data_IF_719977896697
#
_entry.id   IF_719977896697
#
_cell.length_a   1.000
_cell.length_b   1.000
_cell.length_c   1.000
_cell.angle_alpha   90.00
_cell.angle_beta   90.00
_cell.angle_gamma   90.00
#
_symmetry.space_group_name_H-M   'P 1'
#
loop_
_entity.id
_entity.type
_entity.pdbx_description
1 polymer ?
#
# COMPACT_ATOMS: atom_id res chain seq x y z
N UNK A 1 -72.51 2.08 11.84
CA UNK A 1 -71.59 3.29 11.97
C UNK A 1 -70.15 3.09 11.48
N UNK A 2 -69.98 2.74 10.18
CA UNK A 2 -68.23 2.31 10.49
C UNK A 2 -67.55 3.19 10.60
N UNK A 3 -66.65 3.03 11.29
CA UNK A 3 -65.46 3.69 12.00
C UNK A 3 -64.45 4.01 10.79
N UNK A 4 -64.54 4.85 9.55
CA UNK A 4 -63.05 5.15 8.84
C UNK A 4 -62.24 5.29 9.77
N UNK A 5 -61.35 4.47 9.41
CA UNK A 5 -60.05 4.64 9.79
C UNK A 5 -59.52 5.87 9.22
N UNK A 6 -58.90 6.62 10.01
CA UNK A 6 -58.39 7.83 9.74
C UNK A 6 -56.51 7.88 9.12
N UNK A 7 -56.14 8.10 7.79
CA UNK A 7 -55.37 7.63 7.31
C UNK A 7 -54.12 8.25 7.80
N UNK A 8 -52.92 7.54 8.59
CA UNK A 8 -51.56 7.78 8.73
C UNK A 8 -50.67 8.06 7.65
N UNK A 9 -50.04 9.46 7.50
CA UNK A 9 -49.52 9.91 6.19
C UNK A 9 -47.88 9.28 6.69
N UNK A 10 -47.83 9.07 8.11
CA UNK A 10 -46.38 8.80 8.57
C UNK A 10 -45.87 7.09 8.16
N UNK A 11 -47.09 6.32 8.73
CA UNK A 11 -47.14 4.74 8.14
C UNK A 11 -47.20 5.18 6.94
N UNK A 12 -47.60 5.29 6.11
CA UNK A 12 -47.80 5.57 4.72
C UNK A 12 -46.95 5.37 4.02
N UNK A 13 -45.78 6.91 4.48
CA UNK A 13 -44.60 7.03 3.78
C UNK A 13 -43.35 6.04 4.63
N UNK A 14 -42.93 5.65 5.61
CA UNK A 14 -42.41 4.26 5.27
C UNK A 14 -42.90 3.41 4.94
N UNK A 15 -44.04 2.38 4.96
CA UNK A 15 -43.91 1.59 4.18
C UNK A 15 -43.57 1.96 2.86
N UNK A 16 -43.94 2.45 2.17
CA UNK A 16 -43.87 3.35 0.95
C UNK A 16 -41.98 3.52 0.72
N UNK A 17 -41.28 3.78 1.57
CA UNK A 17 -39.99 3.37 1.86
C UNK A 17 -39.35 2.63 1.73
N UNK A 18 -40.03 1.09 2.75
CA UNK A 18 -39.64 0.03 3.21
C UNK A 18 -39.21 -0.69 1.91
N UNK A 19 -40.03 -0.58 0.43
CA UNK A 19 -40.65 -1.34 -0.18
C UNK A 19 -39.08 -0.75 -1.23
N UNK A 20 -38.36 0.26 -1.36
CA UNK A 20 -37.73 0.58 -2.33
C UNK A 20 -36.31 -0.11 -1.58
N UNK A 21 -35.87 -0.16 0.21
CA UNK A 21 -35.12 -0.76 0.73
C UNK A 21 -35.09 -2.52 0.45
N UNK A 22 -36.31 -3.26 0.48
CA UNK A 22 -36.59 -4.06 0.31
C UNK A 22 -36.03 -4.68 -0.82
N UNK A 23 -35.92 -4.16 -2.49
CA UNK A 23 -35.33 -4.13 -3.44
C UNK A 23 -33.82 -4.34 -3.22
N UNK A 24 -33.06 -3.50 -2.45
CA UNK A 24 -31.74 -3.28 -2.55
C UNK A 24 -30.99 -2.67 -3.53
N UNK A 25 -31.26 -1.70 -4.60
CA UNK A 25 -31.10 -1.07 -5.25
C UNK A 25 -30.37 0.51 -4.99
N UNK A 26 -31.10 0.59 -3.72
CA UNK A 26 -30.72 2.42 -3.60
C UNK A 26 -29.81 2.24 -2.09
N UNK A 27 -28.69 3.38 -2.11
CA UNK A 27 -28.28 3.73 -0.92
C UNK A 27 -29.24 4.50 -0.49
N UNK A 28 -28.95 4.85 1.11
CA UNK A 28 -29.48 5.75 2.37
C UNK A 28 -29.73 7.10 1.41
N UNK A 29 -28.95 7.57 0.78
CA UNK A 29 -28.47 9.23 0.60
C UNK A 29 -29.77 9.07 -0.96
N UNK A 30 -29.75 8.39 -1.44
CA UNK A 30 -30.77 8.11 -2.78
C UNK A 30 -31.89 8.16 -2.21
N UNK A 31 -32.66 7.36 -1.05
CA UNK A 31 -33.43 6.97 -0.63
C UNK A 31 -34.41 8.62 0.56
N UNK A 32 -33.15 9.29 0.89
CA UNK A 32 -33.51 10.30 1.81
C UNK A 32 -33.77 11.48 0.23
N UNK A 33 -33.41 11.43 -0.61
CA UNK A 33 -33.71 12.50 -1.62
C UNK A 33 -35.31 11.95 -2.37
N UNK A 34 -35.25 11.07 -2.33
CA UNK A 34 -36.67 10.08 -2.51
C UNK A 34 -37.52 11.02 -1.82
N UNK A 35 -37.39 10.45 -0.93
CA UNK A 35 -38.71 10.61 0.28
C UNK A 35 -38.55 12.29 0.12
N UNK A 36 -37.69 12.89 0.34
CA UNK A 36 -37.60 14.61 0.29
C UNK A 36 -38.41 15.17 -0.85
N UNK A 37 -38.51 14.62 -1.95
CA UNK A 37 -38.93 15.00 -3.21
C UNK A 37 -40.27 13.75 -2.58
N UNK A 38 -40.69 12.97 -1.86
CA UNK A 38 -41.97 12.92 -2.34
C UNK A 38 -43.07 13.69 -1.09
N UNK A 39 -42.20 14.10 -0.04
CA UNK A 39 -43.05 15.09 1.03
C UNK A 39 -43.04 16.26 0.01
N UNK A 40 -41.92 17.04 -0.25
CA UNK A 40 -42.29 18.47 -1.23
C UNK A 40 -43.50 18.40 -2.24
N UNK A 41 -43.54 17.48 -2.61
CA UNK A 41 -45.07 16.93 -3.91
C UNK A 41 -46.52 16.89 -2.90
N UNK A 42 -46.04 16.06 -1.68
CA UNK A 42 -47.38 16.14 -0.96
C UNK A 42 -47.48 17.58 -0.13
N UNK A 43 -46.69 18.27 -0.18
CA UNK A 43 -47.31 19.45 0.57
C UNK A 43 -47.86 20.40 -0.71
N UNK A 44 -47.26 20.39 -1.60
CA UNK A 44 -47.77 21.14 -2.58
C UNK A 44 -49.05 20.22 -3.10
N UNK A 45 -49.74 19.70 -3.34
CA UNK A 45 -50.52 18.93 -3.25
C UNK A 45 -51.77 18.83 -2.10
N UNK A 46 -51.46 19.17 -1.08
CA UNK A 46 -52.37 19.36 0.01
C UNK A 46 -52.23 20.97 0.06
N UNK A 47 -51.82 22.52 -0.26
CA UNK A 47 -51.86 23.44 -0.71
C UNK A 47 -53.03 23.73 -1.43
N UNK A 48 -53.65 22.52 -2.63
CA UNK A 48 -54.56 22.79 -3.51
C UNK A 48 -55.32 22.15 -2.77
N UNK A 49 -55.72 22.04 -1.77
CA UNK A 49 -56.93 21.64 -0.58
C UNK A 49 -57.23 19.90 -1.04
N UNK A 50 -55.77 19.09 -1.42
CA UNK A 50 -56.32 17.61 -1.34
C UNK A 50 -56.08 17.06 -0.08
N UNK A 51 -56.59 16.14 0.09
CA UNK A 51 -56.88 15.28 1.40
C UNK A 51 -55.01 14.16 1.26
N UNK A 52 -54.64 14.51 2.96
CA UNK A 52 -53.70 13.78 3.07
C UNK A 52 -53.15 12.99 2.04
N UNK A 53 -54.42 11.48 2.18
CA UNK A 53 -54.51 10.37 1.39
C UNK A 53 -54.44 10.60 0.11
N UNK A 54 -55.22 11.43 -0.69
CA UNK A 54 -54.89 11.57 -2.21
C UNK A 54 -53.92 12.39 -2.52
N UNK A 55 -52.94 13.38 -1.83
CA UNK A 55 -52.06 14.09 -1.94
C UNK A 55 -51.16 12.56 -2.29
N UNK A 56 -51.12 11.83 -1.10
CA UNK A 56 -49.69 10.91 -0.87
C UNK A 56 -50.01 9.74 -2.73
N UNK A 57 -51.51 9.41 -2.52
CA UNK A 57 -51.86 8.37 -4.05
C UNK A 57 -50.96 9.05 -4.93
N UNK A 58 -50.79 10.47 -5.22
CA UNK A 58 -50.99 10.64 -6.24
C UNK A 58 -49.57 11.18 -6.60
N UNK A 59 -48.50 11.65 -5.39
CA UNK A 59 -47.30 12.30 -5.40
C UNK A 59 -46.82 10.80 -5.77
N UNK A 60 -46.99 9.52 -4.94
CA UNK A 60 -46.14 8.33 -5.38
C UNK A 60 -46.47 7.60 -6.60
N UNK A 61 -47.73 7.97 -6.79
CA UNK A 61 -47.60 7.81 -8.74
C UNK A 61 -46.99 8.62 -9.20
N UNK A 62 -46.63 10.12 -9.26
CA UNK A 62 -46.04 10.68 -9.58
C UNK A 62 -44.40 10.86 -10.06
N UNK A 63 -43.87 9.96 -8.99
CA UNK A 63 -42.76 9.50 -8.94
C UNK A 63 -42.41 8.57 -9.42
N UNK A 64 -42.89 7.42 -9.91
CA UNK A 64 -43.28 6.73 -10.75
C UNK A 64 -42.94 4.70 -9.63
N UNK A 65 -43.42 4.23 -10.62
CA UNK A 65 -43.15 2.49 -10.22
C UNK A 65 -41.78 2.04 -9.71
N UNK A 66 -41.81 1.16 -8.91
CA UNK A 66 -40.55 0.81 -8.17
C UNK A 66 -39.77 0.41 -9.06
N UNK A 67 -39.74 -0.30 -10.42
CA UNK A 67 -39.45 -0.56 -11.47
C UNK A 67 -38.86 0.47 -12.45
N UNK A 68 -39.75 1.38 -12.54
CA UNK A 68 -38.87 2.42 -13.31
C UNK A 68 -37.58 3.17 -12.39
N UNK A 69 -38.41 3.44 -11.26
CA UNK A 69 -37.56 4.23 -10.33
C UNK A 69 -36.04 3.34 -9.95
N UNK A 70 -36.02 2.09 -10.16
CA UNK A 70 -34.95 1.30 -9.87
C UNK A 70 -34.07 1.63 -11.16
N UNK A 71 -34.29 1.32 -12.49
CA UNK A 71 -34.36 1.16 -13.18
C UNK A 71 -33.14 2.38 -14.10
N UNK A 72 -34.51 3.56 -13.80
CA UNK A 72 -33.55 5.27 -13.44
C UNK A 72 -32.12 5.25 -12.70
N UNK A 73 -32.36 5.20 -11.42
CA UNK A 73 -31.05 5.07 -10.62
C UNK A 73 -30.49 4.22 -10.77
N UNK A 74 -30.59 2.86 -11.11
CA UNK A 74 -29.35 2.15 -11.88
C UNK A 74 -28.63 2.80 -12.93
N UNK A 75 -29.36 3.54 -13.43
CA UNK A 75 -28.17 4.35 -14.79
C UNK A 75 -27.56 5.27 -14.14
N UNK A 76 -27.72 5.82 -13.41
CA UNK A 76 -27.30 7.11 -12.35
C UNK A 76 -26.34 6.52 -11.64
N UNK A 77 -26.44 4.92 -11.09
CA UNK A 77 -25.78 4.36 -10.03
C UNK A 77 -24.92 3.11 -11.44
N UNK A 78 -24.22 3.45 -12.19
CA UNK A 78 -23.06 3.25 -12.78
C UNK A 78 -21.82 3.15 -11.56
N UNK A 79 -21.88 2.74 -11.03
CA UNK A 79 -20.37 2.72 -10.16
C UNK A 79 -19.44 2.77 -11.28
N UNK A 80 -18.98 3.90 -11.79
CA UNK A 80 -17.70 4.03 -11.82
C UNK A 80 -17.00 3.40 -10.73
N UNK A 81 -16.18 2.19 -11.11
CA UNK A 81 -15.85 1.63 -9.77
C UNK A 81 -15.11 1.89 -9.11
N UNK A 82 -14.75 3.08 -8.42
CA UNK A 82 -14.02 4.25 -7.71
C UNK A 82 -12.89 3.43 -7.33
N UNK A 83 -13.29 2.02 -6.71
CA UNK A 83 -12.37 0.98 -6.01
C UNK A 83 -11.32 -0.01 -6.53
N UNK A 84 -11.40 0.14 -8.17
CA UNK A 84 -10.93 -0.77 -8.90
C UNK A 84 -9.16 -0.23 -9.70
N UNK A 85 -9.35 0.76 -9.50
CA UNK A 85 -8.03 1.82 -10.11
C UNK A 85 -6.41 1.66 -9.11
N UNK A 86 -7.40 1.74 -7.81
CA UNK A 86 -5.63 1.45 -7.22
C UNK A 86 -5.38 -0.17 -7.41
N UNK A 87 -6.32 -0.65 -7.40
CA UNK A 87 -5.83 -2.27 -6.80
C UNK A 87 -5.04 -2.82 -8.75
N UNK A 88 -5.44 -1.97 -9.53
CA UNK A 88 -5.05 -2.33 -10.89
C UNK A 88 -3.77 -1.79 -10.95
N UNK A 89 -3.40 -0.87 -10.72
CA UNK A 89 -2.32 -0.19 -10.76
C UNK A 89 -1.38 -0.84 -9.86
N UNK A 90 -1.79 -1.24 -8.79
CA UNK A 90 -0.61 -2.02 -7.35
C UNK A 90 -0.07 -3.47 -8.36
N UNK A 91 -1.33 -4.15 -8.87
CA UNK A 91 -1.18 -5.23 -10.15
C UNK A 91 -0.95 -5.17 -11.12
N UNK A 92 -0.76 -4.16 -11.55
CA UNK A 92 0.25 -3.74 -12.88
C UNK A 92 1.42 -3.66 -12.40
N UNK A 93 1.93 -3.03 -11.41
CA UNK A 93 3.37 -2.63 -10.70
C UNK A 93 4.02 -4.06 -9.94
N UNK A 94 3.11 -5.16 -9.30
CA UNK A 94 3.71 -6.22 -9.14
C UNK A 94 4.09 -7.22 -10.71
N UNK A 95 3.07 -7.66 -11.70
CA UNK A 95 3.54 -7.88 -12.65
C UNK A 95 4.58 -7.51 -13.00
N UNK A 96 4.90 -6.28 -13.50
CA UNK A 96 6.45 -4.87 -13.82
C UNK A 96 7.50 -5.95 -13.25
N UNK A 97 7.67 -5.51 -11.50
CA UNK A 97 8.62 -6.13 -10.90
C UNK A 97 8.24 -7.38 -11.07
N UNK A 98 8.34 -8.61 -11.27
CA UNK A 98 7.73 -9.78 -11.36
C UNK A 98 8.84 -10.37 -12.78
N UNK A 99 7.69 -9.72 -13.82
CA UNK A 99 8.33 -9.43 -15.14
C UNK A 99 10.15 -9.13 -15.29
N UNK A 100 10.34 -7.65 -14.59
CA UNK A 100 11.86 -7.41 -14.39
C UNK A 100 12.15 -8.09 -13.80
N UNK A 101 12.48 -9.09 -12.36
CA UNK A 101 13.15 -9.99 -11.78
C UNK A 101 13.20 -11.59 -12.83
N UNK A 102 12.14 -11.77 -13.47
CA UNK A 102 12.37 -12.63 -14.36
C UNK A 102 13.34 -12.72 -15.51
N UNK A 103 13.09 -11.43 -16.29
CA UNK A 103 14.27 -11.02 -17.24
C UNK A 103 15.99 -10.83 -17.02
N UNK A 104 15.59 -10.34 -15.69
CA UNK A 104 17.02 -10.47 -15.20
C UNK A 104 17.57 -11.59 -14.91
N UNK A 105 17.05 -12.72 -14.57
CA UNK A 105 17.20 -14.40 -14.25
C UNK A 105 17.51 -14.94 -15.61
N UNK A 106 16.43 -14.56 -16.60
CA UNK A 106 16.79 -15.48 -17.70
C UNK A 106 18.11 -15.07 -18.53
N UNK A 107 18.24 -12.90 -18.59
CA UNK A 107 19.41 -12.49 -18.89
C UNK A 107 20.65 -12.96 -18.19
N UNK A 108 20.94 -13.00 -17.49
CA UNK A 108 21.54 -13.53 -16.12
C UNK A 108 22.59 -14.47 -16.23
N UNK A 109 21.73 -15.84 -16.46
CA UNK A 109 21.81 -17.24 -17.04
C UNK A 109 22.03 -17.26 -18.71
N UNK A 110 20.99 -17.15 -18.89
CA UNK A 110 20.82 -17.61 -20.50
C UNK A 110 21.79 -16.61 -21.63
N UNK A 111 21.82 -15.51 -21.28
CA UNK A 111 23.01 -14.52 -21.98
C UNK A 111 24.37 -14.67 -21.91
N UNK A 112 24.83 -14.91 -20.42
CA UNK A 112 25.94 -15.40 -20.03
C UNK A 112 26.49 -16.48 -21.00
N UNK A 113 25.47 -17.44 -20.16
CA UNK A 113 25.94 -18.75 -20.60
C UNK A 113 26.28 -18.59 -22.43
N UNK A 114 25.57 -18.19 -23.03
CA UNK A 114 25.77 -17.86 -24.54
C UNK A 114 27.09 -17.31 -24.94
N UNK A 115 27.19 -16.28 -24.19
CA UNK A 115 28.65 -15.47 -24.09
C UNK A 115 29.68 -16.16 -24.39
N UNK A 116 29.66 -17.09 -23.39
CA UNK A 116 30.64 -17.92 -22.82
C UNK A 116 30.99 -18.85 -23.91
N UNK A 117 30.28 -19.23 -25.15
CA UNK A 117 29.98 -20.10 -26.15
C UNK A 117 30.57 -18.95 -27.11
N UNK A 118 30.33 -17.89 -27.85
CA UNK A 118 30.65 -16.91 -28.72
C UNK A 118 31.97 -15.90 -28.42
N UNK A 119 32.27 -15.92 -27.42
CA UNK A 119 33.47 -14.93 -27.01
C UNK A 119 33.50 -13.68 -27.58
N UNK A 120 32.13 -13.35 -27.96
CA UNK A 120 32.06 -11.60 -28.11
C UNK A 120 31.45 -10.65 -27.09
N UNK A 121 31.80 -10.17 -26.47
CA UNK A 121 31.07 -9.40 -24.99
C UNK A 121 30.11 -8.37 -26.42
N UNK A 122 30.27 -7.78 -27.46
CA UNK A 122 29.27 -6.67 -28.19
C UNK A 122 27.92 -7.44 -28.27
N UNK A 123 28.23 -8.47 -28.69
CA UNK A 123 27.00 -9.51 -29.42
C UNK A 123 26.11 -10.01 -28.34
N UNK A 124 26.85 -10.06 -27.52
CA UNK A 124 26.10 -10.68 -26.07
C UNK A 124 25.72 -9.21 -25.28
N UNK A 125 25.68 -8.10 -25.31
CA UNK A 125 25.34 -7.34 -24.97
C UNK A 125 23.76 -6.81 -25.73
N UNK A 126 24.00 -6.73 -27.13
CA UNK A 126 22.88 -6.85 -27.59
C UNK A 126 21.78 -7.59 -27.85
N UNK A 127 22.53 -9.09 -27.88
CA UNK A 127 21.28 -9.86 -27.31
C UNK A 127 20.87 -9.92 -26.28
N UNK A 128 21.23 -9.61 -24.92
CA UNK A 128 20.75 -9.46 -23.34
C UNK A 128 19.77 -8.48 -23.50
N UNK A 129 19.76 -7.12 -24.04
CA UNK A 129 19.31 -6.44 -24.41
C UNK A 129 18.08 -6.65 -24.99
N UNK A 130 18.36 -7.36 -26.04
CA UNK A 130 16.85 -7.81 -26.93
C UNK A 130 16.35 -8.47 -26.55
N UNK A 131 16.96 -9.90 -25.52
CA UNK A 131 15.69 -10.69 -24.91
C UNK A 131 15.03 -9.72 -23.63
N UNK A 132 15.96 -8.91 -22.68
CA UNK A 132 15.43 -8.01 -22.15
C UNK A 132 13.51 -7.30 -22.52
N UNK A 133 14.09 -6.31 -23.36
CA UNK A 133 13.03 -5.56 -24.18
C UNK A 133 11.92 -6.56 -24.57
N UNK A 134 12.12 -8.15 -25.23
CA UNK A 134 11.36 -8.72 -25.44
C UNK A 134 10.36 -9.59 -24.58
N UNK A 135 11.09 -10.40 -23.28
CA UNK A 135 10.25 -10.93 -22.45
C UNK A 135 9.70 -9.59 -21.41
N UNK A 136 9.83 -8.44 -21.43
CA UNK A 136 9.68 -7.14 -20.66
C UNK A 136 7.83 -7.14 -21.21
N UNK A 137 8.09 -6.95 -22.72
CA UNK A 137 6.95 -6.10 -23.55
C UNK A 137 6.23 -7.61 -23.84
N UNK A 138 6.83 -8.69 -23.85
CA UNK A 138 5.88 -10.05 -24.42
C UNK A 138 5.23 -10.25 -23.12
N UNK A 139 5.54 -10.61 -21.93
CA UNK A 139 4.72 -10.55 -20.95
C UNK A 139 3.50 -9.29 -20.63
N UNK A 140 4.20 -8.40 -20.90
CA UNK A 140 3.04 -7.13 -20.39
C UNK A 140 1.77 -7.18 -21.24
N UNK A 141 2.35 -7.39 -22.98
CA UNK A 141 1.29 -7.10 -23.96
C UNK A 141 0.50 -8.43 -23.76
N UNK A 142 1.14 -9.71 -23.41
CA UNK A 142 0.89 -11.42 -23.60
C UNK A 142 -0.45 -11.55 -22.36
N UNK A 143 0.31 -10.64 -20.95
CA UNK A 143 -0.72 -10.86 -20.23
C UNK A 143 -2.35 -9.73 -19.84
N UNK A 144 -2.09 -8.79 -20.60
CA UNK A 144 -2.70 -7.98 -20.77
C UNK A 144 -3.81 -8.44 -22.23
N UNK A 145 -3.53 -9.19 -23.03
CA UNK A 145 -4.45 -9.89 -24.11
C UNK A 145 -4.66 -11.09 -23.46
N UNK A 146 -4.18 -12.15 -22.48
CA UNK A 146 -5.38 -13.16 -21.67
C UNK A 146 -6.24 -12.34 -20.92
N UNK A 147 -5.78 -11.18 -20.70
CA UNK A 147 -7.07 -10.86 -19.41
C UNK A 147 -7.93 -10.75 -20.23
N UNK A 148 -8.03 -9.85 -21.40
CA UNK A 148 -8.64 -9.06 -22.22
C UNK A 148 -9.54 -10.03 -22.77
N UNK A 149 -9.21 -10.99 -23.55
CA UNK A 149 -9.18 -12.12 -24.85
C UNK A 149 -9.93 -13.54 -23.72
N UNK A 150 -9.47 -13.81 -23.11
CA UNK A 150 -10.09 -14.50 -22.10
C UNK A 150 -10.93 -14.75 -20.90
N UNK A 151 -12.22 -14.21 -21.26
CA UNK A 151 -13.07 -14.15 -20.29
C UNK A 151 -12.56 -14.59 -18.80
N UNK A 152 -12.97 -15.97 -18.86
CA UNK A 152 -12.95 -16.72 -17.86
C UNK A 152 -11.75 -16.40 -16.89
N UNK A 153 -10.76 -16.44 -17.62
CA UNK A 153 -9.39 -16.08 -16.72
C UNK A 153 -9.82 -14.89 -16.12
N UNK A 154 -9.87 -13.87 -16.71
CA UNK A 154 -10.38 -12.06 -16.87
C UNK A 154 -10.72 -12.45 -15.17
N UNK A 155 -11.98 -13.10 -15.18
CA UNK A 155 -13.71 -13.31 -14.33
C UNK A 155 -13.14 -13.88 -12.91
N UNK A 156 -12.21 -15.27 -13.51
CA UNK A 156 -12.04 -15.54 -12.03
C UNK A 156 -10.91 -15.25 -11.26
N UNK A 157 -10.30 -14.15 -11.81
CA UNK A 157 -9.05 -13.63 -11.27
C UNK A 157 -9.83 -12.28 -10.47
N UNK A 158 -10.57 -11.59 -10.50
CA UNK A 158 -11.10 -10.33 -10.39
C UNK A 158 -11.93 -11.13 -9.26
N UNK A 159 -12.53 -12.45 -8.83
CA UNK A 159 -13.47 -12.93 -8.33
C UNK A 159 -12.78 -12.94 -7.64
N UNK A 160 -11.30 -14.00 -7.89
CA UNK A 160 -10.57 -14.23 -6.42
C UNK A 160 -9.90 -12.68 -5.66
N UNK A 161 -9.41 -12.06 -6.33
CA UNK A 161 -9.43 -10.39 -5.81
C UNK A 161 -10.56 -9.89 -5.09
N UNK A 162 -11.76 -10.33 -5.38
CA UNK A 162 -12.52 -9.99 -4.69
C UNK A 162 -13.03 -10.79 -3.55
N UNK A 163 -13.03 -11.78 -3.78
CA UNK A 163 -13.32 -12.55 -2.25
C UNK A 163 -11.93 -12.66 -1.66
N UNK A 164 -10.92 -12.76 -1.68
CA UNK A 164 -9.70 -13.09 -1.19
C UNK A 164 -8.96 -12.15 -1.54
N UNK A 165 -8.61 -11.16 -1.33
CA UNK A 165 -7.64 -9.98 -1.52
C UNK A 165 -5.98 -10.13 -0.78
N UNK A 166 -6.56 -10.21 0.47
CA UNK A 166 -5.16 -10.62 0.70
C UNK A 166 -4.73 -11.93 0.42
N UNK A 167 -4.89 -12.70 0.73
CA UNK A 167 -4.84 -14.23 -0.13
C UNK A 167 -3.94 -14.03 -1.37
N UNK A 168 -4.56 -13.42 -2.38
CA UNK A 168 -3.56 -13.17 -3.65
C UNK A 168 -2.39 -12.38 -3.70
N UNK A 169 -2.83 -11.46 -2.39
CA UNK A 169 -1.64 -10.50 -2.30
C UNK A 169 -0.36 -10.98 -2.26
N UNK A 170 -0.40 -11.95 -0.85
CA UNK A 170 0.59 -12.19 0.29
C UNK A 170 1.19 -13.60 -0.83
N UNK A 171 0.49 -14.07 -2.05
CA UNK A 171 0.81 -15.36 -2.81
C UNK A 171 1.84 -14.48 -4.04
N UNK A 172 1.17 -13.56 -4.51
CA UNK A 172 1.53 -12.69 -6.01
C UNK A 172 2.97 -11.63 -4.77
N UNK A 173 3.21 -11.54 -3.82
CA UNK A 173 4.32 -10.97 -2.90
C UNK A 173 5.41 -11.86 -2.86
N UNK A 174 4.71 -12.99 -2.48
CA UNK A 174 5.51 -14.16 -2.13
C UNK A 174 6.37 -14.70 -3.86
N UNK A 175 5.85 -14.58 -4.25
CA UNK A 175 6.18 -14.75 -5.66
C UNK A 175 7.17 -13.38 -6.35
N UNK A 176 6.91 -12.80 -5.80
CA UNK A 176 7.69 -11.68 -6.01
C UNK A 176 9.02 -11.99 -5.54
N UNK A 177 9.15 -11.74 -3.96
CA UNK A 177 9.86 -11.87 -3.30
C UNK A 177 11.66 -12.81 -3.38
N UNK A 178 10.34 -14.58 -4.19
CA UNK A 178 10.69 -15.74 -4.24
C UNK A 178 12.13 -15.11 -5.86
N UNK A 179 10.82 -14.65 -6.82
CA UNK A 179 11.42 -14.61 -8.11
C UNK A 179 12.87 -13.45 -7.99
N UNK A 180 12.66 -12.31 -6.93
CA UNK A 180 14.20 -11.60 -6.13
C UNK A 180 15.04 -12.29 -5.78
N UNK A 181 14.77 -13.15 -4.99
CA UNK A 181 15.73 -14.16 -4.31
C UNK A 181 16.41 -15.06 -5.27
N UNK A 182 15.70 -15.45 -6.31
CA UNK A 182 15.93 -16.33 -7.72
C UNK A 182 16.62 -15.66 -8.58
N UNK A 183 16.69 -14.45 -8.48
CA UNK A 183 17.83 -13.61 -9.39
C UNK A 183 18.85 -13.29 -8.84
N UNK A 184 18.80 -12.87 -7.24
CA UNK A 184 20.25 -12.78 -6.43
C UNK A 184 20.96 -13.97 -6.34
N UNK A 185 20.37 -14.97 -6.55
CA UNK A 185 21.41 -16.43 -6.30
C UNK A 185 21.08 -16.75 -7.44
N UNK A 186 21.16 -16.45 -8.67
CA UNK A 186 21.26 -16.33 -10.37
C UNK A 186 22.78 -15.50 -10.59
N UNK A 187 23.29 -14.28 -9.98
CA UNK A 187 24.02 -13.68 -10.31
C UNK A 187 25.75 -13.97 -9.19
N UNK A 188 25.02 -14.96 -8.39
CA UNK A 188 25.74 -15.24 -7.46
C UNK A 188 25.70 -16.79 -6.46
N UNK A 189 26.65 -17.40 -6.50
CA UNK A 189 27.11 -18.41 -6.00
C UNK A 189 26.65 -19.04 -4.55
N UNK A 190 25.90 -19.32 -4.06
CA UNK A 190 25.83 -19.47 -2.72
C UNK A 190 27.16 -19.89 -1.68
N UNK A 191 27.99 -20.58 -1.96
CA UNK A 191 29.41 -20.77 -2.01
C UNK A 191 30.12 -19.81 -1.76
N UNK A 192 30.17 -18.92 -2.89
CA UNK A 192 30.72 -17.62 -3.22
C UNK A 192 30.70 -16.55 -2.03
N UNK A 193 29.05 -16.24 -1.39
CA UNK A 193 28.76 -15.82 -0.64
C UNK A 193 29.00 -16.10 0.78
N UNK A 194 29.53 -17.46 1.02
CA UNK A 194 29.80 -18.35 1.94
C UNK A 194 31.65 -18.02 2.38
N UNK A 195 32.07 -18.04 1.41
CA UNK A 195 33.57 -17.89 1.18
C UNK A 195 33.87 -16.33 1.83
N UNK A 196 33.07 -15.65 0.70
CA UNK A 196 32.91 -14.19 0.32
C UNK A 196 33.22 -13.80 2.52
N UNK A 197 31.66 -14.55 3.30
CA UNK A 197 31.55 -13.74 4.88
C UNK A 197 33.01 -14.37 5.77
N UNK A 198 34.12 -15.45 4.84
CA UNK A 198 34.53 -16.19 5.70
C UNK A 198 36.15 -15.50 5.48
N UNK A 199 36.40 -15.10 4.54
CA UNK A 199 37.80 -13.98 3.63
C UNK A 199 37.90 -12.97 4.36
N UNK A 200 37.39 -12.12 4.70
CA UNK A 200 37.46 -10.80 5.14
C UNK A 200 38.14 -9.96 4.04
N UNK A 201 37.78 -9.87 2.91
CA UNK A 201 38.35 -8.47 1.91
C UNK A 201 36.82 -8.45 1.46
N UNK A 202 36.65 -7.62 1.77
CA UNK A 202 35.26 -6.74 0.77
C UNK A 202 35.38 -6.03 -0.47
N UNK A 203 35.53 -6.38 -1.51
CA UNK A 203 35.92 -6.06 -2.71
C UNK A 203 34.34 -5.43 -3.60
N UNK A 204 34.04 -4.17 -4.19
CA UNK A 204 33.15 -3.95 -4.75
C UNK A 204 32.18 -4.43 -5.55
N UNK A 205 32.23 -6.02 -5.84
CA UNK A 205 31.59 -6.93 -6.54
C UNK A 205 30.15 -7.13 -5.35
N UNK A 206 30.92 -7.17 -3.82
CA UNK A 206 30.00 -7.32 -2.99
C UNK A 206 28.79 -6.48 -2.33
N UNK A 207 28.99 -5.06 -3.02
CA UNK A 207 27.79 -4.09 -3.04
C UNK A 207 26.78 -4.36 -3.70
N UNK A 208 26.50 -5.08 -5.14
CA UNK A 208 25.40 -5.79 -5.80
C UNK A 208 24.79 -6.76 -4.43
N UNK A 209 25.27 -7.31 -3.73
CA UNK A 209 24.53 -8.37 -2.64
C UNK A 209 23.78 -7.63 -1.88
N UNK A 210 24.51 -6.42 -1.10
CA UNK A 210 23.76 -5.58 -0.27
C UNK A 210 23.09 -4.75 -0.90
N UNK A 211 23.02 -4.28 -2.41
CA UNK A 211 22.04 -4.04 -3.11
C UNK A 211 20.61 -4.27 -2.97
N UNK A 212 20.84 -5.90 -3.52
CA UNK A 212 20.01 -7.00 -3.60
C UNK A 212 19.03 -7.22 -2.63
N UNK A 213 19.74 -7.19 -1.57
CA UNK A 213 19.06 -7.76 -0.04
C UNK A 213 18.34 -6.63 0.22
N UNK A 214 18.84 -5.02 -0.13
CA UNK A 214 18.52 -4.02 0.05
C UNK A 214 16.88 -3.74 -0.58
N UNK A 215 17.15 -3.92 -2.18
CA UNK A 215 16.06 -3.96 -2.68
C UNK A 215 15.04 -4.88 -2.43
N UNK A 216 15.14 -6.19 -1.94
CA UNK A 216 14.68 -7.24 -0.71
C UNK A 216 13.49 -6.54 0.00
N UNK A 217 14.15 -5.71 0.91
CA UNK A 217 13.65 -5.21 1.78
C UNK A 217 13.20 -3.97 1.33
N UNK A 218 13.14 -3.50 0.50
CA UNK A 218 11.63 -2.70 -0.28
C UNK A 218 10.83 -3.33 -0.99
N UNK A 219 10.96 -4.23 -1.60
CA UNK A 219 9.97 -5.33 -1.77
C UNK A 219 9.15 -5.73 -0.54
N UNK A 220 9.42 -5.96 0.30
CA UNK A 220 8.68 -6.48 1.21
C UNK A 220 8.09 -5.30 2.50
N UNK A 221 8.89 -3.97 2.52
CA UNK A 221 8.30 -2.90 2.86
C UNK A 221 6.99 -2.52 1.79
N UNK A 222 7.26 -2.38 0.58
CA UNK A 222 6.29 -2.42 -0.24
C UNK A 222 5.40 -3.04 -0.37
N UNK A 223 5.38 -4.42 -0.02
CA UNK A 223 4.79 -5.66 0.13
C UNK A 223 3.82 -5.06 1.52
N UNK A 224 4.39 -4.94 2.70
CA UNK A 224 3.57 -4.29 3.95
C UNK A 224 2.84 -3.42 3.58
N UNK A 225 3.59 -2.14 2.63
CA UNK A 225 2.78 -0.65 2.35
C UNK A 225 1.36 -1.24 1.49
N UNK A 226 1.39 -2.62 0.43
CA UNK A 226 0.68 -2.69 -0.02
C UNK A 226 -0.16 -3.92 0.50
N UNK A 227 -0.57 -4.07 1.92
CA UNK A 227 -1.06 -5.15 2.44
C UNK A 227 -1.77 -3.61 3.58
N UNK A 228 -1.68 -3.09 3.92
CA UNK A 228 -1.80 -1.31 4.33
C UNK A 228 -2.97 -0.40 3.82
N UNK A 229 -3.00 -0.94 2.08
CA UNK A 229 -3.33 -0.64 1.15
C UNK A 229 -4.88 -1.15 0.89
N UNK A 230 -4.35 -2.33 1.06
CA UNK A 230 -5.52 -3.47 0.83
C UNK A 230 -6.75 -3.94 1.79
N UNK A 231 -6.04 -3.59 3.21
CA UNK A 231 -6.54 -3.95 4.15
C UNK A 231 -7.84 -3.17 4.31
N UNK A 232 -7.81 -2.06 4.13
CA UNK A 232 -8.52 -1.04 4.13
C UNK A 232 -9.76 -1.20 3.32
N UNK A 233 -9.87 -2.03 1.83
CA UNK A 233 -10.36 -2.68 1.08
C UNK A 233 -10.93 -3.78 1.42
N UNK A 234 -10.41 -4.72 2.19
CA UNK A 234 -11.34 -5.66 2.86
C UNK A 234 -12.01 -5.56 4.30
N UNK A 235 -11.37 -4.20 4.66
CA UNK A 235 -11.95 -3.72 6.16
C UNK A 235 -13.40 -2.86 6.14
N UNK A 236 -13.39 -2.25 4.73
CA UNK A 236 -13.97 -0.59 4.46
C UNK A 236 -13.43 0.45 5.72
N UNK A 237 -12.23 -0.02 6.06
CA UNK A 237 -11.37 1.09 7.19
C UNK A 237 -10.77 2.62 6.62
N UNK A 238 -10.57 3.59 6.78
CA UNK A 238 -9.70 4.10 5.79
C UNK A 238 -7.89 4.12 6.76
N UNK A 239 -7.33 3.41 6.05
CA UNK A 239 -5.98 3.30 6.22
C UNK A 239 -5.07 4.24 7.30
N UNK A 240 -6.28 5.28 8.26
CA UNK A 240 -5.64 6.10 9.35
C UNK A 240 -5.95 5.34 10.99
N UNK A 241 -7.06 5.28 10.11
CA UNK A 241 -8.14 4.11 11.44
C UNK A 241 -7.57 2.96 11.56
N UNK A 242 -7.20 1.54 10.42
CA UNK A 242 -6.62 0.79 10.71
C UNK A 242 -5.09 1.10 11.64
N UNK A 243 -4.42 1.64 10.56
CA UNK A 243 -3.26 2.08 11.55
C UNK A 243 -3.85 2.83 13.27
N UNK A 244 -4.19 3.10 13.70
CA UNK A 244 -5.02 3.52 14.85
C UNK A 244 -5.60 1.66 15.30
N UNK A 245 -5.62 1.20 14.98
CA UNK A 245 -5.94 -0.16 15.58
C UNK A 245 -5.11 -1.13 15.47
N UNK A 246 -4.20 -1.07 14.59
CA UNK A 246 -2.66 -2.07 14.21
C UNK A 246 -2.20 -2.68 15.70
N UNK A 247 -1.76 -3.68 15.85
CA UNK A 247 -1.07 -3.98 17.20
C UNK A 247 0.51 -3.74 17.02
N UNK A 248 1.06 -3.14 18.28
CA UNK A 248 2.32 -2.57 18.19
C UNK A 248 3.46 -3.14 17.68
N UNK A 249 3.49 -4.62 17.50
CA UNK A 249 4.38 -5.30 16.79
C UNK A 249 3.86 -4.95 15.17
N UNK A 250 3.40 -4.63 14.63
CA UNK A 250 3.06 -4.75 13.83
C UNK A 250 3.55 -3.52 13.22
N UNK A 251 3.23 -2.07 14.13
CA UNK A 251 4.12 -0.75 13.79
C UNK A 251 5.47 -0.68 13.22
N UNK A 252 5.97 -1.81 14.67
CA UNK A 252 7.63 -1.96 14.46
C UNK A 252 8.07 -2.66 13.25
N UNK A 253 7.61 -3.56 13.02
CA UNK A 253 8.00 -4.38 11.98
C UNK A 253 7.59 -3.35 10.66
N UNK A 254 6.56 -2.54 10.45
CA UNK A 254 6.19 -1.67 9.24
C UNK A 254 7.36 -0.49 9.45
N UNK A 255 7.93 -0.08 10.50
CA UNK A 255 8.87 0.79 10.96
C UNK A 255 9.92 0.32 10.45
N UNK A 256 10.79 -0.83 10.94
CA UNK A 256 12.11 -1.50 10.70
C UNK A 256 11.83 -1.85 8.98
N UNK A 257 10.91 -1.85 8.11
CA UNK A 257 10.76 -1.96 6.97
C UNK A 257 11.27 -0.75 6.18
N UNK A 258 10.40 -0.05 6.28
CA UNK A 258 10.90 1.60 5.84
C UNK A 258 11.78 1.93 5.94
N UNK A 259 12.49 1.65 7.41
CA UNK A 259 13.85 1.85 7.91
C UNK A 259 14.64 1.42 7.19
N UNK A 260 14.61 0.35 7.09
CA UNK A 260 15.75 -0.78 6.05
C UNK A 260 15.97 -0.18 4.92
N UNK A 261 14.91 0.13 3.96
CA UNK A 261 15.11 0.58 2.76
C UNK A 261 15.43 2.06 2.98
N UNK A 262 15.26 3.05 3.83
CA UNK A 262 16.04 4.76 3.47
C UNK A 262 17.45 4.03 4.14
N UNK A 263 18.13 3.28 5.03
CA UNK A 263 19.12 2.78 5.11
C UNK A 263 19.98 2.12 4.32
N UNK A 264 19.35 1.35 3.62
CA UNK A 264 20.18 0.71 2.11
C UNK A 264 20.45 1.74 1.26
N UNK A 265 19.39 2.81 1.46
CA UNK A 265 20.19 3.69 0.35
C UNK A 265 21.05 4.97 0.64
N UNK A 266 21.30 5.11 2.17
CA UNK A 266 21.93 5.57 2.66
C UNK A 266 23.39 4.99 2.97
N UNK A 267 23.76 3.70 3.12
CA UNK A 267 24.65 2.58 3.64
C UNK A 267 25.20 3.02 1.80
N UNK A 268 24.03 3.13 0.59
CA UNK A 268 24.48 3.11 -0.75
C UNK A 268 25.28 4.33 -0.99
N UNK A 269 24.50 5.71 -0.94
CA UNK A 269 24.93 7.19 -0.40
C UNK A 269 26.85 7.08 0.35
N UNK A 270 26.85 6.70 1.46
CA UNK A 270 28.13 6.58 1.72
C UNK A 270 29.22 6.04 1.08
N UNK A 271 29.22 5.07 0.31
CA UNK A 271 30.03 4.27 -0.71
C UNK A 271 30.31 5.55 -1.68
N UNK A 272 29.17 5.52 -2.39
CA UNK A 272 29.32 6.32 -3.66
C UNK A 272 30.28 7.96 -3.70
N UNK A 273 29.62 8.04 -2.52
CA UNK A 273 30.09 10.00 -2.18
C UNK A 273 30.62 10.03 -0.85
N UNK A 274 32.43 10.46 -1.02
CA UNK A 274 33.02 10.48 -0.30
C UNK A 274 32.83 10.35 1.34
N UNK A 275 33.35 10.18 2.67
CA UNK A 275 33.36 9.98 3.54
C UNK A 275 32.92 11.68 4.56
N UNK A 276 33.32 12.74 3.77
CA UNK A 276 33.31 13.49 4.42
C UNK A 276 31.73 14.02 4.44
N UNK A 277 31.11 13.67 3.68
CA UNK A 277 29.96 14.30 3.25
C UNK A 277 28.59 13.60 3.28
N UNK A 278 29.10 12.39 3.67
CA UNK A 278 27.88 11.28 3.93
C UNK A 278 27.03 11.08 5.15
N UNK A 279 27.81 11.54 6.59
CA UNK A 279 27.59 11.45 7.86
C UNK A 279 26.68 12.35 8.24
N UNK A 280 26.67 13.42 7.66
CA UNK A 280 25.23 14.57 7.71
C UNK A 280 24.05 13.96 7.26
N UNK A 281 24.06 12.99 6.03
CA UNK A 281 22.85 12.67 5.74
C UNK A 281 22.18 11.53 6.54
N UNK A 282 22.67 11.19 6.93
CA UNK A 282 22.71 9.46 7.86
C UNK A 282 21.91 10.13 9.00
N UNK A 283 22.71 11.39 10.03
CA UNK A 283 21.98 11.82 11.05
C UNK A 283 20.37 12.32 10.29
N UNK A 284 19.98 13.39 9.33
CA UNK A 284 18.94 13.89 8.69
C UNK A 284 18.16 12.93 8.81
N UNK A 285 18.64 11.41 7.74
CA UNK A 285 17.73 10.04 7.51
C UNK A 285 17.13 9.60 8.73
N UNK A 286 17.98 9.33 9.84
CA UNK A 286 17.38 8.85 11.25
C UNK A 286 16.41 9.91 11.81
N UNK A 287 16.64 11.30 11.54
CA UNK A 287 15.78 11.92 11.94
C UNK A 287 14.29 12.43 11.66
N UNK A 288 13.93 12.59 10.07
CA UNK A 288 13.38 12.28 9.28
C UNK A 288 12.54 10.89 9.35
N UNK A 289 12.88 9.77 9.67
CA UNK A 289 12.09 8.87 9.74
C UNK A 289 11.41 8.45 11.41
N UNK A 290 12.36 9.12 12.11
CA UNK A 290 11.85 9.19 13.45
C UNK A 290 10.39 10.31 13.32
N UNK A 291 11.07 11.44 12.42
CA UNK A 291 10.07 12.63 12.73
C UNK A 291 8.28 11.85 11.78
N UNK A 292 8.83 11.06 11.03
CA UNK A 292 7.21 10.93 9.97
C UNK A 292 6.87 9.61 10.81
N UNK A 293 7.37 8.50 11.35
CA UNK A 293 6.92 7.57 12.37
C UNK A 293 5.87 8.41 13.89
N UNK A 294 6.80 9.57 14.30
CA UNK A 294 6.07 9.52 15.35
C UNK A 294 5.10 10.67 14.83
N UNK A 295 4.83 10.88 14.00
CA UNK A 295 3.96 12.26 13.14
C UNK A 295 2.71 11.19 12.93
N UNK A 296 2.82 9.86 12.41
CA UNK A 296 1.95 9.22 12.22
C UNK A 296 1.03 8.14 13.23
N UNK A 297 1.97 8.08 14.49
CA UNK A 297 2.04 7.58 15.27
C UNK A 297 0.96 8.67 16.44
N UNK A 298 0.99 9.74 15.99
CA UNK A 298 0.81 10.81 16.88
C UNK A 298 -1.04 11.12 17.45
N UNK A 299 -1.36 10.64 16.73
CA UNK A 299 -3.28 10.55 16.27
C UNK A 299 -3.87 9.42 17.21
N UNK A 300 -2.47 8.22 17.64
CA UNK A 300 -3.03 6.92 18.23
C UNK A 300 -3.87 7.33 19.96
N UNK A 301 -4.92 6.81 20.55
CA UNK A 301 -4.77 7.25 21.72
C UNK A 301 -4.72 6.51 22.67
N UNK A 302 -3.71 5.06 22.28
CA UNK A 302 -3.09 3.78 22.78
C UNK A 302 -2.08 3.85 23.73
N UNK A 303 -1.49 5.09 23.11
CA UNK A 303 0.08 5.31 23.00
C UNK A 303 0.68 6.49 23.73
N UNK A 304 0.95 6.28 25.32
CA UNK A 304 1.71 7.38 25.57
C UNK A 304 2.91 7.94 24.61
N UNK A 305 3.20 9.51 25.62
CA UNK A 305 4.50 9.81 24.26
C UNK A 305 5.75 9.00 24.65
N UNK A 306 6.21 8.11 25.79
CA UNK A 306 7.08 7.69 26.27
C UNK A 306 6.79 6.33 25.08
N UNK A 307 5.82 5.55 25.07
CA UNK A 307 5.94 4.02 24.08
C UNK A 307 5.91 4.43 22.56
N UNK A 308 5.39 6.17 22.08
CA UNK A 308 5.73 6.67 20.91
C UNK A 308 6.97 6.45 20.54
N UNK A 309 7.76 7.58 21.37
CA UNK A 309 9.28 7.48 21.24
C UNK A 309 9.73 6.41 21.39
N UNK A 310 10.02 5.18 21.93
CA UNK A 310 10.42 3.83 22.25
C UNK A 310 9.93 3.03 20.70
N UNK A 311 8.41 3.06 19.94
CA UNK A 311 7.77 2.63 19.14
C UNK A 311 8.97 3.11 18.19
N UNK A 312 9.15 4.69 17.68
CA UNK A 312 10.10 5.25 16.97
C UNK A 312 11.27 4.62 17.02
N UNK A 313 11.95 4.73 18.42
CA UNK A 313 13.94 4.34 18.39
C UNK A 313 13.97 3.00 18.19
N UNK A 314 13.40 2.02 18.63
CA UNK A 314 13.26 0.77 18.68
C UNK A 314 14.06 0.18 17.27
N UNK A 315 13.62 0.45 16.27
CA UNK A 315 14.13 -0.07 14.84
C UNK A 315 15.36 0.80 14.59
N UNK A 316 15.57 1.56 15.01
CA UNK A 316 16.57 2.31 15.28
C UNK A 316 18.15 1.78 15.61
N UNK A 317 17.47 1.54 16.93
CA UNK A 317 18.32 1.24 17.79
C UNK A 317 18.72 -0.49 17.54
N UNK A 318 18.10 -1.00 17.24
CA UNK A 318 18.01 -3.10 17.05
C UNK A 318 18.87 -2.53 15.41
N UNK A 319 19.05 -1.42 15.05
CA UNK A 319 19.54 -1.51 13.33
C UNK A 319 21.29 -1.21 14.10
N UNK A 320 21.17 -0.30 14.82
CA UNK A 320 22.49 0.69 15.21
C UNK A 320 23.15 -0.76 15.75
N UNK A 321 23.03 -1.59 16.73
CA UNK A 321 23.38 -3.32 17.77
C UNK A 321 23.70 -3.56 15.93
N UNK A 322 23.11 -4.02 15.17
CA UNK A 322 22.99 -4.90 14.37
C UNK A 322 24.33 -4.51 13.25
N UNK A 323 24.58 -3.01 12.95
CA UNK A 323 25.58 -2.88 11.95
C UNK A 323 27.07 -2.55 12.92
N UNK A 324 26.67 -2.04 14.12
CA UNK A 324 27.95 -2.45 14.59
C UNK A 324 28.42 -3.59 14.91
N UNK A 325 27.76 -4.47 14.86
CA UNK A 325 27.90 -6.04 15.39
C UNK A 325 28.24 -6.56 13.65
N UNK A 326 28.17 -6.07 12.51
CA UNK A 326 28.78 -6.55 11.68
C UNK A 326 29.98 -6.12 11.23
N UNK A 327 29.93 -4.77 11.66
CA UNK A 327 31.41 -3.74 11.37
C UNK A 327 32.53 -4.28 12.33
N UNK A 328 32.23 -4.75 13.32
CA UNK A 328 32.95 -5.08 14.61
C UNK A 328 33.87 -6.57 14.25
N UNK A 329 33.22 -6.76 13.00
CA UNK A 329 33.54 -8.56 12.95
C UNK A 329 34.29 -8.24 11.74
N UNK A 330 33.89 -7.35 11.01
CA UNK A 330 34.99 -7.83 9.31
C UNK A 330 35.55 -6.91 9.25
N UNK A 331 36.06 -5.47 9.89
CA UNK A 331 37.11 -4.22 9.56
C UNK A 331 38.29 -4.39 10.06
N UNK A 332 39.44 -4.33 9.45
CA UNK A 332 41.00 -4.30 10.26
C UNK A 332 40.81 -3.00 10.55
N UNK A 333 39.74 -1.62 10.29
CA UNK A 333 40.20 -0.26 10.48
C UNK A 333 39.06 0.37 11.07
N UNK A 334 38.95 0.76 12.12
CA UNK A 334 37.64 1.58 13.36
C UNK A 334 36.82 1.84 12.38
N UNK A 335 35.55 1.29 12.35
CA UNK A 335 34.65 1.60 11.22
C UNK A 335 33.83 2.97 12.00
N UNK A 336 33.61 3.85 10.92
CA UNK A 336 33.01 5.14 10.95
C UNK A 336 31.53 4.88 12.31
N UNK A 337 31.42 4.26 12.11
CA UNK A 337 30.43 3.77 13.14
C UNK A 337 30.81 3.57 14.92
N UNK A 338 32.07 3.62 14.66
CA UNK A 338 32.65 2.92 16.22
C UNK A 338 33.25 5.14 16.48
N UNK A 339 33.34 5.96 15.45
CA UNK A 339 33.89 6.63 16.33
C UNK A 339 32.90 7.73 17.01
N UNK A 340 33.99 8.56 17.53
CA UNK A 340 33.64 8.89 19.22
C UNK A 340 31.75 9.22 19.18
N UNK A 341 31.64 10.60 18.45
CA UNK A 341 30.59 10.77 18.42
C UNK A 341 29.39 10.58 17.61
N UNK A 342 29.72 9.75 16.48
CA UNK A 342 28.81 8.99 15.53
C UNK A 342 27.56 8.48 16.28
N UNK A 343 27.57 7.56 17.07
CA UNK A 343 25.92 6.95 17.96
C UNK A 343 25.44 8.05 18.33
N UNK A 344 26.20 9.05 19.37
CA UNK A 344 25.80 10.38 19.90
C UNK A 344 24.77 11.10 18.29
N UNK A 345 25.31 11.82 17.68
CA UNK A 345 24.88 12.63 17.00
C UNK A 345 23.64 11.65 16.34
N UNK A 346 23.84 10.48 16.11
CA UNK A 346 22.91 9.51 15.47
C UNK A 346 21.39 9.27 16.29
N UNK A 347 21.88 9.21 17.37
CA UNK A 347 20.51 8.91 18.24
C UNK A 347 20.14 10.88 18.65
N UNK A 348 20.97 11.42 18.71
CA UNK A 348 20.44 12.85 19.10
C UNK A 348 19.95 13.04 17.76
N UNK A 349 19.89 12.96 16.29
CA UNK A 349 19.02 13.05 15.30
C UNK A 349 18.01 12.45 15.19
N UNK A 350 18.09 11.07 15.76
CA UNK A 350 16.74 10.32 15.88
C UNK A 350 15.58 11.12 17.27
N UNK A 351 16.35 11.55 18.36
CA UNK A 351 15.12 11.73 19.23
C UNK A 351 14.56 13.33 19.01
N UNK A 352 15.30 14.03 17.77
CA UNK A 352 14.89 15.62 17.93
C UNK A 352 13.89 15.54 16.94
N UNK A 353 14.19 14.21 15.55
CA UNK A 353 12.88 13.89 14.29
C UNK A 353 11.70 13.58 15.35
N UNK A 354 12.00 12.53 16.34
CA UNK A 354 10.57 12.30 17.00
C UNK A 354 9.67 13.10 17.95
N UNK A 355 10.44 14.24 18.94
CA UNK A 355 9.69 14.69 19.39
C UNK A 355 9.24 16.09 18.49
N UNK A 356 9.75 16.32 16.85
CA UNK A 356 9.22 17.07 16.59
C UNK A 356 7.96 16.50 15.65
N UNK A 357 7.90 15.24 15.17
CA UNK A 357 6.89 14.42 14.78
C UNK A 357 6.03 14.69 15.91
N UNK A 358 5.82 14.49 16.91
CA UNK A 358 4.92 14.17 18.20
C UNK A 358 4.45 15.31 18.14
N UNK A 359 5.15 16.77 18.25
CA UNK A 359 4.90 18.15 18.11
C UNK A 359 3.93 18.69 17.00
N UNK A 360 4.54 18.28 16.00
CA UNK A 360 3.51 18.84 14.97
C UNK A 360 2.42 17.73 14.92
N UNK A 361 2.12 16.51 15.07
CA UNK A 361 1.06 15.33 15.66
C UNK A 361 -0.19 16.85 16.49
N UNK A 362 0.48 16.88 17.47
CA UNK A 362 -0.16 17.94 18.84
C UNK A 362 -0.99 19.41 18.21
N UNK A 363 -0.14 19.92 16.70
CA UNK A 363 -1.09 21.03 16.46
C UNK A 363 -2.11 20.46 15.53
N UNK A 364 -1.80 19.28 14.90
CA UNK A 364 -2.84 18.22 13.95
C UNK A 364 -4.14 18.12 14.96
N UNK A 365 -3.74 18.10 16.59
CA UNK A 365 -5.53 17.61 16.99
C UNK A 365 -5.85 18.81 17.10
N UNK A 366 -4.93 19.78 18.00
CA UNK A 366 -5.47 21.06 17.95
C UNK A 366 -6.54 21.78 16.90
N UNK A 367 -5.94 21.75 15.55
CA UNK A 367 -6.74 22.35 14.27
C UNK A 367 -7.96 21.81 14.44
N UNK A 368 -8.11 20.09 14.34
CA UNK A 368 -9.48 19.69 14.48
C UNK A 368 -9.97 19.52 15.46
N UNK A 369 -9.54 20.40 16.60
CA UNK A 369 -10.96 20.38 17.74
C UNK A 369 -11.22 21.68 17.49
N UNK A 370 -11.07 22.89 16.62
CA UNK A 370 -11.47 24.22 16.62
C UNK A 370 -12.40 24.11 15.78
N UNK A 371 -12.59 22.99 14.28
CA UNK A 371 -13.81 22.58 13.29
C UNK A 371 -14.61 21.94 14.00
#
# INVERSE_FOLDING_TARGET
>A
MDSQSQFDLTTAIQTWTSQFEQSGSFTNDELQELTSHLLDSIDALQAKDLSQQEAFLIASQRLGSIDLLDQEFTKLSRPVPQQREPVLLLLGALCFIFSRNLSETITGYGAVWFASYFGDTRITLLLDVSVCLATLVGLQLGGMRLIRQNHRVGQWFFHQLKQRPIGLTVTLGSLVGLAALGAYFAEHRFADLVAISIQKQWINQQFNHIHHICWLGFYLTWLLMFLQVVLPYATNQRLLVWLEKAPVGWLVIAGLCVFTCCLGLSIMGMRIMAPEDGIARFYISAGVCCLLSSFALADSPRYNAIKRLLICMAPLFLWYVLAVGTAVVSEERPSYLLLDWFPIKFFVSAIVGALTGMWLGVLRNRSRAIV
#
